data_IF_910075143585
#
_entry.id   IF_910075143585
#
_cell.length_a   1.000
_cell.length_b   1.000
_cell.length_c   1.000
_cell.angle_alpha   90.00
_cell.angle_beta   90.00
_cell.angle_gamma   90.00
#
_symmetry.space_group_name_H-M   'P 1'
#
loop_
_entity.id
_entity.type
_entity.pdbx_description
1 polymer ?
#
# COMPACT_ATOMS: atom_id res chain seq x y z
N UNK A 1 -32.63 31.72 -34.47
CA UNK A 1 -30.65 31.34 -34.05
C UNK A 1 -30.82 30.19 -33.17
N UNK A 2 -31.38 28.78 -33.93
CA UNK A 2 -30.45 27.94 -34.22
C UNK A 2 -29.24 27.44 -33.28
N UNK A 3 -28.96 26.78 -32.82
CA UNK A 3 -29.39 25.47 -32.98
C UNK A 3 -29.18 24.38 -34.06
N UNK A 4 -27.70 24.36 -33.91
CA UNK A 4 -27.26 23.77 -34.91
C UNK A 4 -26.17 22.78 -34.47
N UNK A 5 -26.88 21.63 -34.41
CA UNK A 5 -26.42 20.50 -35.20
C UNK A 5 -25.55 20.47 -35.97
N UNK A 6 -25.13 18.69 -35.26
CA UNK A 6 -24.88 17.65 -35.65
C UNK A 6 -24.46 16.44 -35.26
N UNK A 7 -25.02 15.94 -34.58
CA UNK A 7 -24.80 14.44 -34.76
C UNK A 7 -24.67 13.40 -35.68
N UNK A 8 -24.21 12.58 -36.20
CA UNK A 8 -23.52 11.46 -37.04
C UNK A 8 -22.80 11.69 -38.08
N UNK A 9 -21.19 11.38 -37.65
CA UNK A 9 -21.18 10.98 -38.72
C UNK A 9 -20.01 10.05 -38.11
N UNK A 10 -20.53 8.56 -37.96
CA UNK A 10 -20.12 7.11 -38.33
C UNK A 10 -18.90 7.01 -38.13
N UNK A 11 -18.87 5.91 -37.15
CA UNK A 11 -17.85 4.49 -36.84
C UNK A 11 -17.38 4.34 -38.44
N UNK A 12 -16.23 4.03 -38.37
CA UNK A 12 -15.37 3.52 -38.95
C UNK A 12 -13.65 3.94 -39.05
N UNK A 13 -12.89 3.29 -38.52
CA UNK A 13 -11.75 3.03 -38.87
C UNK A 13 -10.34 2.10 -37.80
N UNK A 14 -10.95 1.17 -37.34
CA UNK A 14 -9.84 0.30 -36.73
C UNK A 14 -8.38 0.49 -37.87
N UNK A 15 -7.32 0.71 -37.16
CA UNK A 15 -5.68 0.05 -37.30
C UNK A 15 -4.84 1.21 -38.04
N UNK A 16 -4.08 1.97 -37.40
CA UNK A 16 -2.91 2.02 -37.78
C UNK A 16 -2.26 2.90 -36.69
N UNK A 17 -1.40 2.59 -35.87
CA UNK A 17 -0.45 2.51 -35.11
C UNK A 17 0.60 3.33 -35.87
N UNK A 18 1.83 4.58 -36.30
CA UNK A 18 2.78 4.82 -36.56
C UNK A 18 3.53 5.11 -35.51
N UNK A 19 4.71 4.51 -34.50
CA UNK A 19 5.43 4.54 -34.17
C UNK A 19 6.76 5.30 -35.50
N UNK A 20 7.33 6.13 -35.26
CA UNK A 20 8.59 6.78 -35.34
C UNK A 20 9.24 8.20 -35.62
N UNK A 21 9.98 8.44 -35.18
CA UNK A 21 10.74 10.03 -34.68
C UNK A 21 10.41 11.11 -34.03
N UNK A 22 10.55 11.78 -33.09
CA UNK A 22 12.70 11.56 -33.25
C UNK A 22 13.08 11.98 -32.03
N UNK A 23 14.26 10.82 -31.14
CA UNK A 23 14.39 10.98 -30.42
C UNK A 23 15.71 12.19 -30.31
N UNK A 24 16.01 13.11 -29.36
CA UNK A 24 16.47 13.86 -28.99
C UNK A 24 17.64 13.62 -27.71
N UNK A 25 18.77 13.32 -28.24
CA UNK A 25 20.15 12.55 -27.54
C UNK A 25 20.26 13.46 -26.56
N UNK A 26 19.71 13.41 -25.04
CA UNK A 26 20.08 14.26 -23.57
C UNK A 26 21.77 13.76 -23.64
N UNK A 27 22.44 14.62 -24.13
CA UNK A 27 23.98 13.99 -23.44
C UNK A 27 24.11 14.08 -22.13
N UNK A 28 23.94 12.76 -21.75
CA UNK A 28 24.09 12.74 -20.05
C UNK A 28 25.68 13.19 -19.53
N UNK A 29 25.98 13.91 -19.22
CA UNK A 29 26.92 14.89 -18.78
C UNK A 29 26.95 14.52 -17.48
N UNK A 30 27.99 14.21 -16.87
CA UNK A 30 28.43 14.31 -15.01
C UNK A 30 27.63 13.47 -14.38
N UNK A 31 27.58 11.65 -14.57
CA UNK A 31 28.01 11.11 -13.49
C UNK A 31 28.54 10.00 -13.68
N UNK A 32 29.50 9.15 -13.42
CA UNK A 32 30.59 8.02 -14.06
C UNK A 32 30.27 7.24 -14.93
N UNK A 33 30.81 6.91 -16.21
CA UNK A 33 30.74 5.42 -16.86
C UNK A 33 30.71 4.15 -16.40
N UNK A 34 30.39 4.53 -15.17
CA UNK A 34 30.72 3.12 -14.09
C UNK A 34 29.21 2.67 -13.41
N UNK A 35 28.46 3.68 -13.28
CA UNK A 35 27.35 3.44 -13.01
C UNK A 35 26.10 3.04 -14.10
N UNK A 36 26.30 3.37 -15.16
CA UNK A 36 25.32 2.66 -15.93
C UNK A 36 25.78 0.94 -16.30
N UNK A 37 26.77 0.97 -15.79
CA UNK A 37 27.37 -0.59 -16.48
C UNK A 37 26.58 -1.55 -14.88
N UNK A 38 26.39 -1.37 -14.01
CA UNK A 38 26.12 -1.81 -12.76
C UNK A 38 24.18 -1.50 -13.01
N UNK A 39 23.69 -0.67 -13.75
CA UNK A 39 22.62 -0.51 -13.43
C UNK A 39 21.99 -1.22 -14.85
N UNK A 40 22.68 -1.35 -16.36
CA UNK A 40 22.30 -2.15 -17.14
C UNK A 40 22.67 -3.85 -17.00
N UNK A 41 23.15 -4.14 -15.93
CA UNK A 41 23.41 -5.74 -15.53
C UNK A 41 22.38 -5.93 -14.73
N UNK A 42 21.61 -5.22 -14.43
CA UNK A 42 20.88 -5.48 -13.35
C UNK A 42 18.90 -5.52 -13.30
N UNK A 43 18.59 -4.97 -14.15
CA UNK A 43 17.31 -4.68 -14.69
C UNK A 43 16.95 -6.04 -15.84
N UNK A 44 17.72 -7.28 -16.53
CA UNK A 44 17.18 -8.09 -17.09
C UNK A 44 17.45 -9.54 -16.11
N UNK A 45 17.49 -9.37 -14.69
CA UNK A 45 17.48 -10.44 -14.13
C UNK A 45 16.55 -10.56 -12.77
N UNK A 46 15.84 -9.37 -12.83
CA UNK A 46 14.49 -9.14 -11.60
C UNK A 46 13.31 -9.74 -11.93
N UNK A 47 13.02 -10.60 -13.30
CA UNK A 47 11.29 -10.99 -13.60
C UNK A 47 11.40 -12.34 -13.01
N UNK A 48 12.31 -13.33 -12.75
CA UNK A 48 12.56 -14.87 -12.17
C UNK A 48 12.96 -15.19 -11.10
N UNK A 49 12.80 -14.47 -10.09
CA UNK A 49 13.53 -14.84 -8.63
C UNK A 49 12.63 -14.27 -8.02
N UNK A 50 11.18 -14.43 -7.71
CA UNK A 50 10.46 -14.33 -6.50
C UNK A 50 11.12 -15.41 -5.96
N UNK A 51 12.45 -15.46 -4.92
CA UNK A 51 12.53 -15.94 -3.60
C UNK A 51 11.16 -15.98 -2.60
N UNK A 52 10.32 -17.02 -2.83
CA UNK A 52 9.65 -17.57 -1.76
C UNK A 52 10.76 -17.15 -0.30
N UNK A 53 10.95 -16.34 0.41
CA UNK A 53 11.09 -15.85 1.41
C UNK A 53 10.12 -16.58 2.61
N UNK A 54 10.53 -17.42 3.18
CA UNK A 54 9.55 -17.95 3.73
C UNK A 54 9.08 -17.17 5.14
N UNK A 55 9.43 -16.30 5.17
CA UNK A 55 8.73 -15.34 6.10
C UNK A 55 8.57 -13.97 4.81
N UNK A 56 7.09 -14.21 4.11
CA UNK A 56 6.78 -12.97 3.49
C UNK A 56 6.66 -11.17 4.41
N UNK A 57 7.82 -10.35 4.00
CA UNK A 57 7.65 -9.32 5.14
C UNK A 57 6.36 -8.27 3.98
N UNK A 58 6.13 -8.03 4.94
CA UNK A 58 4.75 -7.33 3.78
C UNK A 58 3.17 -7.99 4.10
N UNK A 59 2.78 -8.91 4.77
CA UNK A 59 1.59 -9.43 4.40
C UNK A 59 0.38 -8.63 4.80
N UNK A 60 -0.62 -8.20 4.66
CA UNK A 60 -2.18 -8.11 5.01
C UNK A 60 -3.01 -8.52 5.30
N UNK A 61 -3.46 -9.20 6.57
CA UNK A 61 -4.85 -10.23 6.68
C UNK A 61 -5.27 -9.83 7.58
N UNK A 62 -6.28 -10.31 7.80
CA UNK A 62 -7.33 -10.51 9.05
C UNK A 62 -6.80 -11.50 10.56
N UNK A 63 -6.27 -10.78 11.56
CA UNK A 63 -6.22 -11.72 12.84
C UNK A 63 -6.74 -11.36 13.69
N UNK A 64 -7.39 -12.48 14.40
CA UNK A 64 -8.41 -11.81 16.00
C UNK A 64 -7.51 -11.20 16.83
N UNK A 65 -8.33 -10.45 17.37
CA UNK A 65 -7.86 -9.43 18.22
C UNK A 65 -6.96 -9.39 19.59
N UNK A 66 -8.16 -10.68 20.38
CA UNK A 66 -7.21 -11.34 21.09
C UNK A 66 -6.55 -12.09 20.67
N UNK A 67 -5.11 -12.07 19.85
CA UNK A 67 -4.19 -13.02 19.35
C UNK A 67 -2.73 -11.98 19.50
N UNK A 68 -3.24 -10.67 19.67
CA UNK A 68 -2.67 -9.43 19.46
C UNK A 68 -1.89 -8.70 21.00
N UNK A 69 -0.80 -9.31 21.15
CA UNK A 69 -0.55 -8.31 22.24
C UNK A 69 0.68 -7.00 22.33
N UNK A 70 -0.21 -6.50 23.01
CA UNK A 70 0.41 -4.95 23.30
C UNK A 70 1.91 -4.61 23.59
N UNK A 71 2.85 -4.11 23.20
CA UNK A 71 4.27 -3.48 23.90
C UNK A 71 4.22 -3.00 24.99
N UNK A 72 4.65 -3.34 26.74
CA UNK A 72 3.86 -2.59 27.58
C UNK A 72 5.65 -1.25 27.46
N UNK A 73 6.28 -1.56 26.69
CA UNK A 73 7.42 0.22 26.64
C UNK A 73 6.55 1.17 25.64
N UNK A 74 5.51 0.95 25.45
CA UNK A 74 4.81 2.16 24.88
C UNK A 74 5.75 3.98 25.10
N UNK A 75 5.92 4.81 24.83
CA UNK A 75 6.03 5.93 25.51
C UNK A 75 4.62 6.86 25.61
N UNK A 76 3.83 6.37 25.08
CA UNK A 76 2.31 7.37 25.02
C UNK A 76 1.97 6.55 25.99
N UNK A 77 1.93 7.17 27.12
CA UNK A 77 0.62 6.35 27.97
C UNK A 77 -0.61 7.08 28.39
N UNK A 78 -1.20 8.39 27.61
CA UNK A 78 -1.99 8.64 27.96
C UNK A 78 -2.80 9.20 26.35
N UNK A 79 -3.97 8.58 26.38
CA UNK A 79 -5.19 8.20 25.63
C UNK A 79 -6.67 9.21 25.80
N UNK A 80 -6.61 10.13 25.31
CA UNK A 80 -7.98 11.00 25.44
C UNK A 80 -9.03 9.95 24.98
N UNK A 81 -9.89 9.00 25.96
CA UNK A 81 -10.84 8.33 26.08
C UNK A 81 -12.18 9.06 25.05
N UNK A 82 -12.45 10.20 25.10
CA UNK A 82 -13.46 10.98 23.75
C UNK A 82 -12.90 10.48 22.64
N UNK A 83 -11.93 11.03 22.07
CA UNK A 83 -11.34 10.76 20.39
C UNK A 83 -10.95 9.40 20.85
N UNK A 84 -10.84 8.62 21.51
CA UNK A 84 -10.94 6.60 21.08
C UNK A 84 -12.32 6.49 20.81
N UNK A 85 -13.36 7.08 21.45
CA UNK A 85 -14.27 6.31 21.76
C UNK A 85 -15.02 6.63 20.26
N UNK A 86 -14.84 8.19 19.78
CA UNK A 86 -15.10 8.88 18.32
C UNK A 86 -14.51 7.68 16.91
N UNK A 87 -13.26 7.25 17.34
CA UNK A 87 -12.08 6.46 16.10
C UNK A 87 -13.19 4.86 16.58
N UNK A 88 -13.99 4.60 17.82
CA UNK A 88 -14.56 3.36 17.90
C UNK A 88 -15.50 3.00 16.71
N UNK A 89 -16.79 4.42 16.87
CA UNK A 89 -17.56 4.56 16.39
C UNK A 89 -17.39 4.38 15.14
N UNK A 90 -16.42 5.42 14.34
CA UNK A 90 -16.07 5.32 12.81
C UNK A 90 -15.74 4.15 12.51
N UNK A 91 -14.93 3.23 12.98
CA UNK A 91 -14.48 1.61 13.06
C UNK A 91 -15.69 0.89 13.05
N UNK A 92 -16.83 1.17 13.77
CA UNK A 92 -17.89 0.14 13.98
C UNK A 92 -18.65 0.84 12.25
N UNK A 93 -18.41 2.25 11.71
CA UNK A 93 -19.65 2.57 10.66
C UNK A 93 -18.68 2.34 9.46
N UNK A 94 -17.51 2.49 9.36
CA UNK A 94 -16.45 2.45 7.82
C UNK A 94 -15.92 1.00 7.72
N UNK A 95 -15.28 0.52 8.97
CA UNK A 95 -14.49 -0.42 9.31
C UNK A 95 -12.90 0.38 9.80
N UNK A 96 -11.75 -0.62 9.49
CA UNK A 96 -10.79 -0.25 9.50
C UNK A 96 -9.66 0.22 8.28
N UNK A 97 -9.54 1.47 8.05
CA UNK A 97 -8.79 1.78 6.99
C UNK A 97 -7.47 1.80 6.65
N UNK A 98 -7.33 1.89 7.90
CA UNK A 98 -5.61 1.59 8.16
C UNK A 98 -5.09 0.72 8.67
N UNK A 99 -4.66 -0.75 8.33
CA UNK A 99 -4.27 -1.80 9.21
C UNK A 99 -3.42 -0.85 10.16
N UNK A 100 -3.46 -2.14 11.86
CA UNK A 100 -1.82 -2.09 12.48
C UNK A 100 -0.96 -3.16 12.11
N UNK A 101 0.27 -2.66 12.48
CA UNK A 101 1.78 -3.25 12.07
C UNK A 101 1.70 -4.25 12.97
N UNK A 102 2.11 -5.73 13.26
CA UNK A 102 2.31 -6.73 14.45
C UNK A 102 3.05 -6.98 13.74
N UNK A 103 4.19 -7.72 14.39
CA UNK A 103 5.34 -9.21 14.34
C UNK A 103 4.76 -10.45 14.85
N UNK A 104 5.36 -11.14 14.01
CA UNK A 104 4.59 -12.43 14.57
C UNK A 104 5.68 -12.83 15.92
N UNK A 105 4.73 -13.41 16.79
CA UNK A 105 6.06 -14.44 17.93
C UNK A 105 6.15 -15.77 17.25
N UNK A 106 4.97 -16.38 17.78
CA UNK A 106 4.63 -18.00 17.33
C UNK A 106 3.41 -17.62 16.28
N UNK A 107 2.57 -19.24 16.48
CA UNK A 107 2.03 -19.28 15.44
C UNK A 107 0.48 -19.02 15.81
N UNK A 108 0.30 -18.46 17.02
CA UNK A 108 -1.07 -17.50 17.35
C UNK A 108 -0.59 -16.39 18.21
N UNK A 109 0.38 -16.11 18.05
CA UNK A 109 0.81 -15.02 18.73
C UNK A 109 1.33 -13.42 18.06
N UNK A 110 0.90 -12.51 18.51
CA UNK A 110 1.48 -11.79 17.21
C UNK A 110 1.82 -10.47 18.26
N UNK A 111 2.53 -9.58 18.05
CA UNK A 111 3.29 -8.49 18.99
C UNK A 111 2.77 -7.30 18.17
N UNK A 112 2.01 -6.05 18.94
CA UNK A 112 1.75 -5.05 18.07
C UNK A 112 3.12 -3.89 18.04
N UNK A 113 3.38 -3.58 17.02
CA UNK A 113 4.49 -2.73 16.75
C UNK A 113 3.88 -1.15 16.64
N UNK A 114 2.41 -0.97 15.98
CA UNK A 114 2.31 0.74 16.25
C UNK A 114 0.60 0.20 16.21
N UNK A 115 -0.34 1.39 15.92
CA UNK A 115 -1.31 1.53 16.10
C UNK A 115 -2.40 0.51 17.45
N UNK A 116 -1.90 1.24 18.17
CA UNK A 116 -2.88 0.80 19.36
C UNK A 116 -3.78 1.25 19.51
N UNK A 117 -3.69 2.76 19.54
CA UNK A 117 -5.29 3.55 19.40
C UNK A 117 -6.29 3.03 18.88
N UNK A 118 -6.14 2.08 17.27
CA UNK A 118 -7.09 1.24 16.25
C UNK A 118 -7.01 -0.09 16.90
N UNK A 119 -6.20 -0.80 17.57
CA UNK A 119 -6.72 -2.00 18.42
C UNK A 119 -7.13 -2.04 18.95
N UNK A 120 -7.03 -0.76 20.17
CA UNK A 120 -8.22 -0.28 21.09
C UNK A 120 -9.41 0.00 20.76
N UNK A 121 -9.75 1.00 19.81
CA UNK A 121 -11.16 1.11 19.15
C UNK A 121 -11.49 0.07 18.65
N UNK A 122 -10.51 -0.84 18.38
CA UNK A 122 -12.07 -2.36 17.84
C UNK A 122 -12.11 -2.58 18.58
N UNK A 123 -11.45 -2.88 19.88
CA UNK A 123 -12.08 -3.95 21.24
C UNK A 123 -13.31 -3.18 21.46
N UNK A 124 -13.02 -1.79 21.38
CA UNK A 124 -14.53 -1.11 22.17
C UNK A 124 -15.72 -1.05 20.91
N UNK A 125 -15.30 -1.39 19.96
CA UNK A 125 -16.11 -1.35 18.11
C UNK A 125 -16.81 -2.81 18.86
N UNK A 126 -15.93 -3.85 19.16
CA UNK A 126 -16.91 -4.96 18.85
C UNK A 126 -16.18 -6.11 17.97
N UNK A 127 -14.82 -5.61 16.73
CA UNK A 127 -14.85 -6.54 16.34
C UNK A 127 -13.98 -7.46 16.78
N UNK A 128 -13.82 -8.69 16.17
CA UNK A 128 -13.35 -9.83 16.66
C UNK A 128 -12.27 -9.93 15.90
N UNK A 129 -11.38 -9.69 14.63
CA UNK A 129 -11.05 -9.86 13.55
C UNK A 129 -10.03 -8.33 13.00
#
# INVERSE_FOLDING_TARGET
MSAEKNEDKIQAALAANPAAAAASKRRIGGLGRGLNALIEGSYDKASERVLASPNPVNVVGLIAVGLIETNPYQPRTHFDQDALQELAESIRTQGIIQPVTVRQLDANRYQLISGERRLQASKLAGLDS
#
